data_IF_889570636193
#
_entry.id   IF_889570636193
#
_cell.length_a   1.000
_cell.length_b   1.000
_cell.length_c   1.000
_cell.angle_alpha   90.00
_cell.angle_beta   90.00
_cell.angle_gamma   90.00
#
_symmetry.space_group_name_H-M   'P 1'
#
loop_
_entity.id
_entity.type
_entity.pdbx_description
1 polymer ?
#
# COMPACT_ATOMS: atom_id res chain seq x y z
N UNK A 1 -38.92 35.47 21.59
CA UNK A 1 -37.08 35.20 22.51
C UNK A 1 -37.47 33.84 22.66
N UNK A 2 -36.25 32.80 21.15
CA UNK A 2 -36.67 31.27 20.96
C UNK A 2 -35.16 31.09 21.99
N UNK A 3 -35.19 30.50 23.13
CA UNK A 3 -33.97 29.73 23.65
C UNK A 3 -34.35 28.26 23.43
N UNK A 4 -34.03 27.66 22.91
CA UNK A 4 -34.80 26.23 22.24
C UNK A 4 -33.69 25.88 23.60
N UNK A 5 -34.22 24.98 24.16
CA UNK A 5 -33.69 23.79 24.67
C UNK A 5 -33.17 22.69 23.81
N UNK A 6 -31.53 22.85 24.16
CA UNK A 6 -30.89 22.15 23.21
C UNK A 6 -30.29 21.49 24.20
N UNK A 7 -31.14 20.21 25.01
CA UNK A 7 -30.72 19.64 26.11
C UNK A 7 -30.52 18.50 25.30
N UNK A 8 -29.21 18.14 24.36
CA UNK A 8 -28.77 17.58 23.55
C UNK A 8 -28.00 16.46 24.31
N UNK A 9 -28.55 15.14 24.71
CA UNK A 9 -28.19 14.10 24.95
C UNK A 9 -26.96 13.85 24.26
N UNK A 10 -26.01 14.39 24.59
CA UNK A 10 -24.86 14.03 23.23
C UNK A 10 -23.76 13.11 24.43
N UNK A 11 -24.34 11.97 24.13
CA UNK A 11 -23.03 11.04 24.43
C UNK A 11 -21.99 11.37 24.31
N UNK A 12 -20.78 10.94 25.38
CA UNK A 12 -19.60 11.03 25.83
C UNK A 12 -18.80 10.73 24.34
N UNK A 13 -19.48 9.99 23.54
CA UNK A 13 -18.93 9.65 22.01
C UNK A 13 -18.58 11.17 20.99
N UNK A 14 -19.22 12.09 21.46
CA UNK A 14 -19.52 13.22 20.33
C UNK A 14 -18.53 14.01 20.73
N UNK A 15 -17.98 14.43 21.76
CA UNK A 15 -16.54 15.18 23.18
C UNK A 15 -15.66 14.11 22.28
N UNK A 16 -15.53 13.25 22.89
CA UNK A 16 -14.17 12.30 22.34
C UNK A 16 -14.14 12.49 20.91
N UNK A 17 -14.38 12.54 19.88
CA UNK A 17 -14.60 12.82 18.14
C UNK A 17 -14.61 13.87 17.94
N UNK A 18 -14.85 15.33 18.80
CA UNK A 18 -14.90 16.71 18.45
C UNK A 18 -13.16 16.86 18.81
N UNK A 19 -12.94 16.85 20.16
CA UNK A 19 -10.72 17.17 20.48
C UNK A 19 -10.59 16.51 19.72
N UNK A 20 -10.84 14.99 19.04
CA UNK A 20 -10.06 14.07 18.34
C UNK A 20 -9.63 15.22 17.29
N UNK A 21 -10.86 15.36 16.11
CA UNK A 21 -10.58 16.29 15.07
C UNK A 21 -10.28 17.80 15.09
N UNK A 22 -10.34 18.22 16.11
CA UNK A 22 -9.60 19.32 16.34
C UNK A 22 -7.90 19.60 16.80
N UNK A 23 -7.24 18.21 17.82
CA UNK A 23 -6.08 17.80 17.89
C UNK A 23 -5.63 17.56 16.22
N UNK A 24 -6.14 17.16 15.37
CA UNK A 24 -5.82 16.60 13.77
C UNK A 24 -5.86 17.67 13.32
N UNK A 25 -6.93 18.61 13.14
CA UNK A 25 -6.97 19.89 12.56
C UNK A 25 -5.75 21.16 12.98
N UNK A 26 -5.11 21.05 14.36
CA UNK A 26 -4.25 21.51 14.80
C UNK A 26 -3.04 21.01 14.08
N UNK A 27 -2.64 19.61 14.10
CA UNK A 27 -1.66 18.94 13.88
C UNK A 27 -0.82 18.97 12.35
N UNK A 28 -2.47 19.29 11.89
CA UNK A 28 -2.05 19.53 10.14
C UNK A 28 -2.42 20.76 9.63
N UNK A 29 -2.08 21.92 10.32
CA UNK A 29 -1.88 23.42 10.58
C UNK A 29 -0.49 23.40 11.29
N UNK A 30 0.09 22.63 11.85
CA UNK A 30 1.50 22.86 12.35
C UNK A 30 2.75 22.25 11.54
N UNK A 31 3.98 23.00 11.22
CA UNK A 31 4.45 22.63 10.24
C UNK A 31 5.11 21.33 10.62
N UNK A 32 5.22 20.65 9.14
CA UNK A 32 5.50 20.82 7.77
C UNK A 32 4.44 20.51 6.78
N UNK A 33 3.58 20.20 6.84
CA UNK A 33 2.11 20.60 6.43
C UNK A 33 1.72 21.75 6.05
N UNK A 34 1.12 22.68 7.42
CA UNK A 34 0.83 23.71 6.79
C UNK A 34 -0.67 23.29 6.29
N UNK A 35 -1.08 22.85 5.93
CA UNK A 35 -2.44 22.90 5.71
C UNK A 35 -3.86 23.45 6.75
N UNK A 36 -4.46 24.64 5.53
CA UNK A 36 -5.58 25.23 6.53
C UNK A 36 -6.66 24.10 6.43
N UNK A 37 -6.83 23.11 7.21
CA UNK A 37 -8.28 22.21 6.73
C UNK A 37 -9.46 22.67 8.07
N UNK A 38 -10.58 23.65 7.79
CA UNK A 38 -11.31 23.93 8.76
C UNK A 38 -12.07 22.52 8.97
N UNK A 39 -12.50 22.94 10.97
CA UNK A 39 -13.51 21.21 11.32
C UNK A 39 -14.60 20.63 10.29
N UNK A 40 -15.43 21.79 9.58
CA UNK A 40 -16.14 21.61 8.70
C UNK A 40 -15.55 21.04 7.16
N UNK A 41 -14.74 20.81 6.79
CA UNK A 41 -14.35 20.32 5.65
C UNK A 41 -13.98 19.36 5.91
N UNK A 42 -13.31 19.04 7.21
CA UNK A 42 -12.87 18.06 7.52
C UNK A 42 -14.00 16.44 8.12
N UNK A 43 -15.02 16.94 8.06
CA UNK A 43 -16.49 16.38 8.05
C UNK A 43 -17.35 15.88 7.02
N UNK A 44 -16.87 16.96 5.78
CA UNK A 44 -17.40 16.59 4.66
C UNK A 44 -16.41 15.13 3.77
N UNK A 45 -14.62 16.14 3.84
CA UNK A 45 -13.96 15.26 3.20
C UNK A 45 -13.44 13.63 3.72
N UNK A 46 -13.98 12.99 4.44
CA UNK A 46 -13.60 11.89 5.33
C UNK A 46 -12.02 11.88 5.92
N UNK A 47 -12.26 11.41 7.04
CA UNK A 47 -10.66 11.42 7.86
C UNK A 47 -9.68 10.28 7.05
N UNK A 48 -10.36 9.78 6.21
CA UNK A 48 -9.29 8.21 5.41
C UNK A 48 -8.36 9.41 4.05
N UNK A 49 -9.46 10.15 3.44
CA UNK A 49 -9.03 11.27 2.85
C UNK A 49 -7.81 11.93 2.90
N UNK A 50 -8.56 12.54 4.07
CA UNK A 50 -7.06 13.24 5.20
C UNK A 50 -5.83 12.40 5.06
N UNK A 51 -6.21 11.53 5.84
CA UNK A 51 -4.51 10.12 5.61
C UNK A 51 -3.84 10.18 4.42
N UNK A 52 -4.92 10.33 3.45
CA UNK A 52 -4.21 9.56 2.22
C UNK A 52 -3.71 10.88 1.63
N UNK A 53 -3.90 12.17 1.67
CA UNK A 53 -3.50 13.57 1.36
C UNK A 53 -2.08 13.76 2.47
N UNK A 54 -1.89 13.44 3.67
CA UNK A 54 -1.01 13.51 4.47
C UNK A 54 0.45 12.43 3.66
N UNK A 55 -0.47 11.69 3.74
CA UNK A 55 0.79 10.12 3.24
C UNK A 55 1.61 10.71 1.10
N UNK A 56 0.40 11.44 0.85
CA UNK A 56 0.88 11.82 -0.33
C UNK A 56 1.92 12.90 -0.07
N UNK A 57 1.85 13.87 0.95
CA UNK A 57 2.53 14.69 1.49
C UNK A 57 4.28 14.57 2.28
N UNK A 58 4.20 13.00 1.76
CA UNK A 58 6.04 12.54 2.86
C UNK A 58 5.50 12.17 4.27
N UNK A 59 4.40 13.16 4.69
CA UNK A 59 4.09 12.79 6.46
C UNK A 59 3.93 11.28 6.92
N UNK A 60 4.62 10.28 5.86
CA UNK A 60 3.30 9.09 6.92
C UNK A 60 3.73 8.68 8.31
N UNK A 61 4.52 8.81 8.67
CA UNK A 61 4.96 8.68 10.24
C UNK A 61 3.68 10.15 11.16
N UNK A 62 3.31 10.90 10.67
CA UNK A 62 1.76 11.26 10.93
C UNK A 62 0.70 10.74 10.41
N UNK A 63 0.53 10.17 9.60
CA UNK A 63 -0.82 9.21 8.78
C UNK A 63 -0.33 8.53 9.37
N UNK A 64 0.58 7.78 10.09
CA UNK A 64 0.49 6.29 10.76
C UNK A 64 -0.27 6.61 12.11
N UNK A 65 0.37 7.44 12.83
CA UNK A 65 -0.08 8.12 14.07
C UNK A 65 -1.64 8.20 13.94
N UNK A 66 -2.50 8.74 13.25
CA UNK A 66 -3.78 9.40 13.18
C UNK A 66 -4.86 7.92 12.58
N UNK A 67 -3.68 7.17 11.65
CA UNK A 67 -4.68 5.49 11.83
C UNK A 67 -5.05 4.92 13.12
N UNK A 68 -3.42 4.73 13.84
CA UNK A 68 -4.07 4.18 14.98
C UNK A 68 -4.44 4.75 16.19
N UNK A 69 -5.08 6.23 16.43
CA UNK A 69 -5.39 6.96 17.41
C UNK A 69 -7.09 6.52 16.83
N UNK A 70 -7.18 6.77 15.25
CA UNK A 70 -8.49 6.17 14.67
C UNK A 70 -9.32 4.64 14.26
N UNK A 71 -8.73 3.56 14.66
CA UNK A 71 -8.38 2.48 13.90
C UNK A 71 -8.67 2.36 12.75
N UNK A 72 -8.04 2.99 11.74
CA UNK A 72 -8.02 2.81 10.36
C UNK A 72 -6.54 1.81 9.95
N UNK A 73 -6.98 1.28 8.50
CA UNK A 73 -6.28 -0.06 8.32
C UNK A 73 -5.38 0.94 8.03
N UNK A 74 -3.86 0.84 8.26
CA UNK A 74 -2.72 2.04 8.24
C UNK A 74 -2.23 1.22 6.88
N UNK A 75 -2.24 -0.32 6.69
CA UNK A 75 -1.75 -1.13 5.29
C UNK A 75 -1.37 0.26 4.56
N UNK A 76 -2.34 1.31 4.02
CA UNK A 76 -2.25 1.99 2.58
C UNK A 76 -1.02 3.21 2.99
N UNK A 77 -0.93 3.49 4.32
CA UNK A 77 0.04 4.06 4.89
C UNK A 77 0.98 3.44 5.04
N UNK A 78 1.62 2.42 5.12
CA UNK A 78 2.87 1.68 4.88
C UNK A 78 3.14 1.41 4.00
N UNK A 79 2.32 0.83 2.88
CA UNK A 79 2.70 0.86 0.95
C UNK A 79 3.22 1.93 0.44
N UNK A 80 2.82 3.11 0.98
CA UNK A 80 2.81 4.21 0.31
C UNK A 80 4.40 4.54 0.82
N UNK A 81 4.34 4.51 2.08
CA UNK A 81 5.78 4.78 2.80
C UNK A 81 7.44 4.08 2.11
N UNK A 82 6.78 2.39 2.31
CA UNK A 82 8.02 1.60 1.07
C UNK A 82 7.83 2.05 -0.13
N UNK A 83 7.16 2.28 -0.21
CA UNK A 83 7.02 2.59 -2.36
C UNK A 83 8.15 4.21 -1.99
N UNK A 84 7.77 5.16 -1.78
CA UNK A 84 8.47 6.40 -1.10
C UNK A 84 10.03 6.17 -0.90
N UNK A 85 9.98 5.31 0.30
CA UNK A 85 11.28 4.98 0.76
C UNK A 85 12.41 4.27 -0.37
N UNK A 86 11.83 3.59 -1.06
CA UNK A 86 12.85 2.89 -2.13
C UNK A 86 13.01 3.96 -3.43
N UNK A 87 11.92 4.60 -3.27
CA UNK A 87 12.29 5.84 -4.48
C UNK A 87 13.56 6.98 -4.45
N UNK A 88 13.53 6.91 -3.12
CA UNK A 88 14.36 8.19 -2.01
C UNK A 88 15.53 7.69 -1.85
N UNK A 89 15.82 6.19 -1.67
CA UNK A 89 17.02 5.25 -1.15
C UNK A 89 18.15 5.20 -2.06
N UNK A 90 18.72 6.24 -2.40
CA UNK A 90 19.92 5.69 -3.58
C UNK A 90 20.95 5.41 -2.89
N UNK A 91 21.20 5.42 -1.43
CA UNK A 91 22.62 5.08 -0.42
C UNK A 91 22.49 3.86 -0.04
N UNK A 92 21.30 3.02 -0.10
CA UNK A 92 21.14 2.18 1.05
C UNK A 92 21.53 0.66 -0.04
N UNK A 93 21.88 -0.39 0.35
CA UNK A 93 22.03 -1.51 -0.33
C UNK A 93 20.67 -2.03 0.04
N UNK A 94 20.29 -3.13 -1.87
CA UNK A 94 18.74 -4.09 -1.87
C UNK A 94 18.32 -4.33 -0.61
N UNK A 95 19.55 -5.35 -0.11
CA UNK A 95 19.32 -6.19 1.04
C UNK A 95 18.95 -5.66 2.48
N UNK A 96 19.72 -4.62 2.93
CA UNK A 96 19.08 -3.46 3.78
C UNK A 96 17.84 -2.87 3.70
N UNK A 97 17.77 -2.33 2.78
CA UNK A 97 16.25 -1.91 2.45
C UNK A 97 14.82 -3.04 2.66
N UNK A 98 15.09 -4.42 1.73
CA UNK A 98 14.28 -5.60 2.72
C UNK A 98 13.86 -5.94 3.68
N UNK A 99 15.13 -5.62 4.38
CA UNK A 99 15.39 -5.93 5.92
C UNK A 99 14.48 -4.77 6.70
N UNK A 100 14.79 -3.60 6.22
CA UNK A 100 14.25 -2.42 7.56
C UNK A 100 12.56 -2.33 7.07
N UNK A 101 12.19 -2.42 5.47
CA UNK A 101 10.87 -2.87 5.01
C UNK A 101 10.10 -4.05 5.70
N UNK A 102 10.89 -5.29 5.72
CA UNK A 102 10.14 -6.20 6.53
C UNK A 102 9.84 -6.12 7.59
N UNK A 103 11.03 -5.53 8.51
CA UNK A 103 10.93 -5.32 10.16
C UNK A 103 10.01 -4.29 10.60
N UNK A 104 9.84 -3.05 9.48
CA UNK A 104 8.61 -2.26 10.28
C UNK A 104 7.58 -2.68 10.23
N UNK A 105 6.91 -3.38 9.00
CA UNK A 105 5.84 -3.82 8.62
C UNK A 105 5.81 -4.82 9.96
N UNK A 106 6.45 -6.06 10.35
CA UNK A 106 6.31 -6.66 11.53
C UNK A 106 6.04 -6.06 12.68
N UNK A 107 7.10 -5.05 12.91
CA UNK A 107 6.70 -3.89 14.42
C UNK A 107 5.41 -3.64 14.09
N UNK A 108 4.66 -2.91 12.95
CA UNK A 108 3.10 -2.89 12.62
C UNK A 108 2.06 -3.40 12.84
N UNK A 109 2.48 -4.93 12.69
CA UNK A 109 1.69 -5.91 13.18
C UNK A 109 2.07 -6.37 14.16
N UNK A 110 2.67 -6.41 15.52
CA UNK A 110 2.86 -6.50 16.50
C UNK A 110 2.18 -5.23 17.62
N UNK A 111 2.38 -3.96 16.64
CA UNK A 111 1.56 -3.01 17.89
C UNK A 111 -0.04 -3.09 17.75
N UNK A 112 -0.87 -3.97 18.61
CA UNK A 112 -1.93 -3.73 18.67
C UNK A 112 -2.08 -2.08 19.35
N UNK A 113 -3.66 -1.32 19.33
CA UNK A 113 -3.76 -0.24 18.99
C UNK A 113 -3.77 -0.40 20.78
N UNK A 114 -2.36 0.66 20.89
CA UNK A 114 -2.12 0.89 22.83
C UNK A 114 -3.09 2.14 23.11
N UNK A 115 -4.30 1.32 23.48
CA UNK A 115 -5.51 1.94 24.61
C UNK A 115 -4.88 2.63 25.54
N UNK A 116 -4.59 4.07 25.19
CA UNK A 116 -4.46 5.07 26.24
C UNK A 116 -5.67 5.59 26.50
N UNK A 117 -6.95 5.41 27.18
CA UNK A 117 -7.83 5.36 27.15
C UNK A 117 -9.17 6.31 25.97
N UNK A 118 -9.89 5.46 25.04
CA UNK A 118 -10.97 5.79 24.41
C UNK A 118 -11.83 4.68 24.26
N UNK A 119 -12.92 4.21 23.60
CA UNK A 119 -13.63 3.31 23.36
C UNK A 119 -13.62 2.72 22.10
N UNK A 120 -14.18 1.28 22.31
CA UNK A 120 -14.38 0.46 21.37
C UNK A 120 -14.97 0.79 20.19
N UNK A 121 -15.13 0.27 18.84
CA UNK A 121 -15.80 -0.32 17.87
C UNK A 121 -16.75 1.11 17.15
N UNK A 122 -16.48 1.83 16.03
CA UNK A 122 -17.45 1.92 15.22
C UNK A 122 -17.06 1.66 14.19
N UNK A 123 -16.76 0.16 14.01
CA UNK A 123 -17.36 -1.06 12.81
C UNK A 123 -17.15 -2.60 13.31
N UNK A 124 -18.48 -3.11 12.93
CA UNK A 124 -18.36 -4.16 13.73
C UNK A 124 -17.11 -5.72 13.84
N UNK A 125 -17.36 -6.02 14.72
CA UNK A 125 -16.57 -7.47 15.10
C UNK A 125 -16.75 -8.65 13.94
N UNK A 126 -16.47 -8.41 13.17
CA UNK A 126 -16.47 -9.69 12.31
C UNK A 126 -14.94 -9.89 12.14
N UNK A 127 -14.46 -11.21 12.19
CA UNK A 127 -13.41 -11.83 12.19
C UNK A 127 -12.77 -11.76 11.16
N UNK A 128 -11.63 -10.81 11.61
CA UNK A 128 -10.53 -10.03 10.61
C UNK A 128 -9.13 -10.74 11.28
N UNK A 129 -8.82 -12.47 11.45
CA UNK A 129 -7.64 -12.67 11.66
C UNK A 129 -6.72 -12.84 10.19
N UNK A 130 -7.03 -11.61 9.48
CA UNK A 130 -6.31 -10.68 8.36
C UNK A 130 -5.48 -9.72 8.72
N UNK A 131 -4.88 -9.44 9.74
CA UNK A 131 -4.16 -8.13 10.05
C UNK A 131 -2.88 -8.32 8.93
N UNK A 132 -2.82 -9.49 7.96
CA UNK A 132 -1.47 -9.63 7.17
C UNK A 132 -1.49 -9.63 6.01
N UNK A 133 -2.03 -8.76 5.28
CA UNK A 133 -1.55 -8.50 3.69
C UNK A 133 -1.44 -7.68 3.26
N UNK A 134 -0.11 -6.98 3.97
CA UNK A 134 -0.16 -5.68 2.85
C UNK A 134 0.17 -5.74 1.67
N UNK A 135 0.20 -5.56 0.90
CA UNK A 135 -0.06 -5.60 -1.16
C UNK A 135 1.85 -5.25 -1.31
N UNK A 136 2.62 -6.33 -0.83
CA UNK A 136 3.67 -6.10 -1.15
C UNK A 136 4.44 -5.93 -2.32
N UNK A 137 3.29 -6.55 -3.25
CA UNK A 137 3.33 -6.66 -4.99
C UNK A 137 3.42 -5.34 -5.52
N UNK A 138 2.43 -4.39 -4.93
CA UNK A 138 2.19 -2.91 -5.81
C UNK A 138 4.20 -2.37 -5.20
N UNK A 139 4.46 -2.59 -3.73
CA UNK A 139 6.01 -2.14 -3.63
C UNK A 139 7.14 -2.54 -4.27
N UNK A 140 7.04 -4.30 -4.80
CA UNK A 140 7.36 -4.80 -5.28
C UNK A 140 7.88 -4.39 -6.91
N UNK A 141 6.64 -4.28 -7.40
CA UNK A 141 6.56 -3.08 -8.68
C UNK A 141 7.21 -2.15 -8.73
N UNK A 142 6.91 -1.02 -7.76
CA UNK A 142 8.01 0.21 -7.42
C UNK A 142 9.12 -0.14 -7.05
N UNK A 143 9.77 -1.25 -6.90
CA UNK A 143 10.80 -1.77 -6.78
C UNK A 143 12.08 -1.91 -8.14
N UNK A 144 10.71 -2.73 -9.11
CA UNK A 144 11.47 -2.88 -10.00
C UNK A 144 11.44 -1.75 -10.91
N UNK A 145 10.31 -0.92 -11.11
CA UNK A 145 10.20 0.00 -11.70
C UNK A 145 11.36 1.06 -11.27
N UNK A 146 12.12 1.33 -10.05
CA UNK A 146 13.19 1.75 -10.01
C UNK A 146 14.67 0.91 -10.11
N UNK A 147 14.59 0.25 -10.84
CA UNK A 147 15.72 -0.48 -11.63
C UNK A 147 16.40 -1.32 -9.91
N UNK A 148 15.50 -2.03 -9.20
CA UNK A 148 16.67 -2.75 -8.57
C UNK A 148 15.12 -4.44 -8.13
N UNK A 149 15.91 -5.25 -9.31
CA UNK A 149 14.99 -6.31 -9.93
C UNK A 149 15.15 -7.59 -8.56
N UNK A 150 16.56 -7.26 -7.77
CA UNK A 150 16.63 -8.21 -6.99
C UNK A 150 15.82 -8.28 -5.59
N UNK A 151 15.38 -6.69 -5.32
CA UNK A 151 14.78 -5.96 -4.01
C UNK A 151 13.33 -6.69 -4.30
N UNK A 152 12.66 -6.95 -5.53
CA UNK A 152 11.22 -6.79 -6.10
C UNK A 152 11.07 -8.59 -5.89
N UNK A 153 11.88 -8.85 -6.54
CA UNK A 153 11.80 -10.35 -6.12
C UNK A 153 11.76 -10.89 -5.13
N UNK A 154 12.83 -10.26 -3.99
CA UNK A 154 12.58 -10.89 -2.51
C UNK A 154 11.57 -10.36 -1.82
N UNK A 155 10.91 -8.99 -2.25
CA UNK A 155 9.61 -8.37 -2.00
C UNK A 155 8.78 -9.00 -1.98
N UNK A 156 8.36 -9.87 -3.22
CA UNK A 156 7.21 -11.02 -4.18
C UNK A 156 7.39 -12.18 -2.96
N UNK A 157 8.38 -12.74 -2.33
CA UNK A 157 8.46 -14.12 -1.55
C UNK A 157 7.81 -14.23 -0.39
N UNK A 158 8.17 -12.62 0.56
CA UNK A 158 7.01 -12.26 1.55
C UNK A 158 5.47 -11.93 1.15
N UNK A 159 5.08 -12.24 -0.47
CA UNK A 159 3.81 -12.12 -0.20
C UNK A 159 2.74 -13.07 0.29
N UNK A 160 1.77 -13.18 0.60
CA UNK A 160 1.33 -14.53 1.15
C UNK A 160 0.36 -14.94 0.17
N UNK A 161 -0.07 -13.82 -0.83
CA UNK A 161 -1.66 -14.41 -1.71
C UNK A 161 -0.63 -14.52 -3.56
N UNK A 162 -0.64 -16.41 -2.96
CA UNK A 162 0.16 -17.03 -4.68
C UNK A 162 -0.09 -16.30 -5.48
N UNK A 163 -1.46 -16.28 -5.73
CA UNK A 163 -2.10 -15.06 -6.81
C UNK A 163 -1.39 -14.11 -7.87
N UNK A 164 -1.19 -13.07 -6.55
CA UNK A 164 -0.46 -12.13 -6.76
C UNK A 164 0.61 -11.92 -6.86
N UNK A 165 1.36 -13.16 -5.73
CA UNK A 165 3.11 -13.76 -5.99
C UNK A 165 3.40 -13.46 -7.34
N UNK A 166 2.76 -14.96 -8.55
CA UNK A 166 2.77 -15.16 -9.50
C UNK A 166 2.99 -14.18 -10.44
N UNK A 167 1.44 -13.05 -10.34
CA UNK A 167 1.25 -12.20 -11.46
C UNK A 167 2.49 -11.13 -11.59
N UNK A 168 3.23 -11.12 -10.15
CA UNK A 168 4.26 -10.15 -10.28
C UNK A 168 5.41 -10.23 -10.52
N UNK A 169 5.69 -11.86 -10.36
CA UNK A 169 6.94 -12.79 -10.86
C UNK A 169 6.80 -12.63 -12.38
N UNK A 170 5.88 -13.34 -12.96
CA UNK A 170 5.53 -12.85 -14.43
C UNK A 170 5.88 -11.89 -14.65
N UNK A 171 5.27 -10.29 -13.57
CA UNK A 171 5.93 -9.30 -14.24
C UNK A 171 7.52 -8.45 -14.10
N UNK A 172 7.85 -9.25 -13.45
CA UNK A 172 9.33 -9.32 -13.33
C UNK A 172 9.91 -10.15 -14.26
N UNK A 173 9.31 -10.84 -15.59
CA UNK A 173 10.04 -11.38 -16.57
C UNK A 173 10.68 -13.06 -16.00
N UNK A 174 10.48 -13.23 -14.52
CA UNK A 174 10.23 -14.21 -13.68
C UNK A 174 10.00 -15.66 -14.33
N UNK A 175 9.55 -16.45 -15.18
CA UNK A 175 8.95 -17.08 -15.74
C UNK A 175 9.08 -18.22 -15.03
N UNK A 176 10.28 -18.96 -15.01
CA UNK A 176 10.19 -19.97 -14.23
C UNK A 176 10.09 -20.10 -12.44
N UNK A 177 10.46 -18.88 -12.11
CA UNK A 177 10.03 -18.82 -10.32
C UNK A 177 8.58 -18.71 -10.50
N UNK A 178 7.44 -18.18 -11.06
CA UNK A 178 6.19 -18.15 -11.41
C UNK A 178 5.83 -19.30 -11.66
N UNK A 179 5.94 -20.37 -12.40
CA UNK A 179 5.75 -21.55 -13.00
C UNK A 179 6.17 -22.37 -12.07
N UNK A 180 7.12 -22.65 -10.80
CA UNK A 180 7.35 -23.41 -9.94
C UNK A 180 6.44 -23.13 -9.16
N UNK A 181 6.01 -21.92 -8.25
CA UNK A 181 5.27 -21.31 -7.31
C UNK A 181 3.55 -21.65 -7.88
N UNK A 182 3.58 -21.41 -9.09
CA UNK A 182 1.74 -21.90 -9.70
C UNK A 182 1.77 -23.09 -9.23
N UNK A 183 2.42 -24.60 -10.03
CA UNK A 183 2.11 -25.54 -9.87
C UNK A 183 2.32 -26.20 -8.35
N UNK A 184 3.29 -25.42 -7.53
CA UNK A 184 3.30 -25.72 -6.34
C UNK A 184 1.50 -25.39 -5.31
N UNK A 185 1.08 -24.36 -5.84
CA UNK A 185 -0.07 -24.05 -5.53
C UNK A 185 -1.44 -25.12 -6.17
N UNK A 186 -1.25 -25.96 -6.95
CA UNK A 186 -2.23 -26.71 -7.19
C UNK A 186 -3.48 -26.08 -7.98
N UNK A 187 -3.02 -24.66 -8.29
CA UNK A 187 -4.16 -23.91 -8.96
C UNK A 187 -4.06 -24.15 -10.38
N UNK A 188 -4.90 -25.04 -11.32
CA UNK A 188 -4.68 -24.81 -12.67
C UNK A 188 -5.17 -23.38 -13.71
N UNK A 189 -5.83 -22.53 -12.87
CA UNK A 189 -6.05 -21.28 -13.61
C UNK A 189 -4.55 -20.67 -13.82
N UNK A 190 -3.76 -20.98 -12.31
CA UNK A 190 -2.36 -19.65 -12.36
C UNK A 190 -1.38 -20.39 -13.05
N UNK A 191 -1.41 -21.86 -13.62
CA UNK A 191 -0.57 -22.76 -14.73
C UNK A 191 -0.80 -22.31 -15.70
N UNK A 192 -2.06 -22.27 -15.95
CA UNK A 192 -2.52 -21.89 -17.42
C UNK A 192 -2.27 -20.41 -17.67
N UNK A 193 -2.14 -19.19 -16.70
CA UNK A 193 -1.79 -17.84 -16.92
C UNK A 193 -0.17 -17.95 -16.73
N UNK A 194 0.15 -18.93 -16.34
CA UNK A 194 1.90 -18.63 -16.64
C UNK A 194 2.32 -18.85 -17.64
N UNK A 195 1.53 -20.12 -18.65
CA UNK A 195 1.78 -20.84 -19.96
C UNK A 195 1.15 -20.20 -20.77
N UNK A 196 0.57 -19.07 -20.61
CA UNK A 196 -0.51 -18.01 -21.65
C UNK A 196 0.79 -16.84 -21.94
N UNK A 197 1.45 -16.40 -20.54
CA UNK A 197 2.45 -15.53 -20.68
C UNK A 197 3.76 -15.86 -21.29
N UNK A 198 3.94 -17.32 -21.45
CA UNK A 198 5.59 -17.80 -21.84
C UNK A 198 5.03 -17.60 -23.49
N UNK A 199 3.59 -18.10 -24.00
CA UNK A 199 3.31 -18.45 -25.12
C UNK A 199 3.42 -16.80 -25.73
N UNK A 200 3.01 -15.85 -24.84
CA UNK A 200 2.78 -14.43 -25.48
C UNK A 200 4.17 -13.67 -25.91
N UNK A 201 5.75 -14.22 -24.67
CA UNK A 201 6.86 -13.60 -25.20
C UNK A 201 7.21 -14.57 -26.51
N UNK A 202 6.82 -15.70 -26.65
CA UNK A 202 7.94 -16.16 -28.05
C UNK A 202 7.33 -15.96 -29.22
N UNK A 203 6.14 -15.49 -29.26
CA UNK A 203 5.01 -14.59 -30.39
C UNK A 203 5.77 -13.27 -30.56
N UNK A 204 6.18 -12.94 -29.59
CA UNK A 204 6.86 -11.58 -29.20
C UNK A 204 8.44 -11.57 -30.16
N UNK A 205 9.05 -12.48 -29.61
CA UNK A 205 10.28 -12.83 -30.06
C UNK A 205 10.52 -12.98 -31.96
N UNK A 206 9.30 -14.25 -31.95
CA UNK A 206 9.47 -14.35 -33.48
C UNK A 206 8.81 -12.96 -34.18
N UNK A 207 7.85 -12.73 -34.20
CA UNK A 207 8.03 -11.74 -34.78
C UNK A 207 8.64 -9.65 -35.56
N UNK A 208 9.64 -10.07 -33.58
CA UNK A 208 10.76 -8.85 -33.80
C UNK A 208 11.64 -9.74 -34.90
N UNK A 209 12.50 -10.99 -35.60
CA UNK A 209 12.72 -11.63 -35.81
C UNK A 209 12.53 -11.26 -37.83
N UNK A 210 11.11 -11.52 -38.03
CA UNK A 210 10.63 -11.05 -39.15
C UNK A 210 10.67 -9.60 -39.78
N UNK A 211 10.37 -8.95 -38.63
CA UNK A 211 10.99 -7.16 -38.95
C UNK A 211 12.17 -6.78 -39.46
N UNK A 212 13.21 -7.39 -38.88
CA UNK A 212 14.28 -7.48 -39.32
C UNK A 212 14.84 -7.72 -40.53
N UNK A 213 14.07 -8.79 -40.51
CA UNK A 213 14.50 -9.08 -42.10
C UNK A 213 14.20 -8.54 -43.41
N UNK A 214 13.49 -7.62 -43.01
CA UNK A 214 13.20 -6.74 -44.29
C UNK A 214 14.26 -5.80 -44.81
N UNK A 215 14.86 -6.46 -45.40
CA UNK A 215 15.84 -5.35 -46.12
C UNK A 215 15.49 -3.73 -46.59
N UNK A 216 15.87 -2.96 -46.19
CA UNK A 216 15.27 -1.71 -47.04
C UNK A 216 16.01 -2.33 -48.85
N UNK A 217 15.18 -2.48 -49.67
CA UNK A 217 15.22 -2.95 -50.55
C UNK A 217 13.93 -2.20 -51.43
N UNK A 218 14.27 -1.31 -52.08
CA UNK A 218 13.55 -0.36 -52.68
C UNK A 218 12.95 1.07 -52.42
N UNK A 219 13.97 1.96 -52.58
CA UNK A 219 13.78 3.35 -53.15
C UNK A 219 14.93 3.54 -54.05
N UNK A 220 14.86 3.16 -55.44
CA UNK A 220 15.14 4.00 -56.25
C UNK A 220 14.63 4.54 -57.75
#
# INVERSE_FOLDING_TARGET
MRFYLWTFSVGHYSFYFLSFVVRICYAVRQPPLEMPISVAQLRHMSLATLVRHIANRRQHLLAYRICQYVGLPARAVLASWAMEKIQHSVSLTDEELSAVVCRRLALASSESPLVLGSPPALHKEGKEKLASVLPLAKVALCAAQAGRPVLATRLTEFEVVTKEQVKMLLKLAELNIAMEKAVGSGDPDLVMQCLYSALAHEQQATGEEYAVATPKLFLR
#
